data_IF_517530784348
#
_entry.id   IF_517530784348
#
_cell.length_a   1.000
_cell.length_b   1.000
_cell.length_c   1.000
_cell.angle_alpha   90.00
_cell.angle_beta   90.00
_cell.angle_gamma   90.00
#
_symmetry.space_group_name_H-M   'P 1'
#
loop_
_entity.id
_entity.type
_entity.pdbx_description
1 polymer ?
#
# COMPACT_ATOMS: atom_id res chain seq x y z
N UNK A 1 -0.37 13.17 -0.90
CA UNK A 1 0.29 13.33 -2.32
C UNK A 1 -1.13 15.08 -2.64
N UNK A 2 -2.15 14.41 -2.35
CA UNK A 2 -3.26 15.51 -3.02
C UNK A 2 -2.96 17.47 -2.77
N UNK A 3 -2.62 17.53 -1.00
CA UNK A 3 -2.06 18.72 -0.71
C UNK A 3 -0.64 18.61 -1.65
N UNK A 4 0.26 18.06 -2.03
CA UNK A 4 1.41 18.93 -2.66
C UNK A 4 1.05 18.86 -3.97
N UNK A 5 0.01 18.19 -4.88
CA UNK A 5 -0.09 18.39 -6.21
C UNK A 5 -0.65 19.78 -6.10
N UNK A 6 -1.85 19.93 -5.09
CA UNK A 6 -2.52 21.40 -4.80
C UNK A 6 -1.64 22.55 -4.66
N UNK A 7 -0.63 22.39 -4.14
CA UNK A 7 0.56 23.60 -3.94
C UNK A 7 1.61 23.69 -5.00
N UNK A 8 1.66 22.48 -5.59
CA UNK A 8 2.38 22.44 -7.23
C UNK A 8 1.60 23.19 -8.19
N UNK A 9 0.70 23.13 -8.62
CA UNK A 9 -0.33 23.75 -9.16
C UNK A 9 -0.69 25.17 -8.53
N UNK A 10 -0.82 25.70 -7.57
CA UNK A 10 -0.87 26.68 -7.22
C UNK A 10 0.48 27.54 -7.64
N UNK A 11 1.77 27.23 -7.16
CA UNK A 11 2.40 27.95 -7.54
C UNK A 11 2.99 28.16 -9.11
N UNK A 12 2.07 27.32 -9.92
CA UNK A 12 2.58 27.05 -11.47
C UNK A 12 1.47 27.69 -11.89
N UNK A 13 0.58 28.62 -11.50
CA UNK A 13 -0.22 29.65 -11.66
C UNK A 13 -0.43 31.47 -10.80
N UNK A 14 0.76 31.07 -9.89
CA UNK A 14 1.51 32.22 -9.31
C UNK A 14 1.16 32.28 -7.96
N UNK A 15 0.05 31.45 -7.72
CA UNK A 15 0.07 31.73 -5.70
C UNK A 15 1.11 30.77 -5.19
N UNK A 16 1.50 32.32 -4.27
CA UNK A 16 2.91 31.85 -4.06
C UNK A 16 2.81 32.06 -2.33
N UNK A 17 1.34 32.28 -1.90
CA UNK A 17 0.72 32.61 -0.53
C UNK A 17 0.25 31.66 0.37
N UNK A 18 0.92 30.49 0.44
CA UNK A 18 -0.07 29.16 0.64
C UNK A 18 1.01 28.39 1.90
N UNK A 19 0.68 27.38 2.72
CA UNK A 19 1.39 26.69 3.48
C UNK A 19 1.11 25.38 3.61
N UNK A 20 1.60 24.31 3.40
CA UNK A 20 1.56 22.85 4.05
C UNK A 20 1.13 22.91 5.44
N UNK A 21 0.28 22.02 5.88
CA UNK A 21 -0.02 21.64 7.53
C UNK A 21 0.37 20.33 7.26
N UNK A 22 1.30 19.75 7.88
CA UNK A 22 1.68 18.27 7.73
C UNK A 22 1.51 17.21 9.20
N UNK A 23 1.40 16.02 9.68
CA UNK A 23 0.91 15.80 10.79
C UNK A 23 2.33 14.64 10.80
N UNK A 24 2.97 14.35 10.24
CA UNK A 24 4.56 13.85 10.10
C UNK A 24 5.47 14.73 9.67
N UNK A 25 6.49 14.04 9.82
CA UNK A 25 8.05 14.60 9.89
C UNK A 25 8.78 14.68 8.52
N UNK A 26 7.22 13.93 7.66
CA UNK A 26 7.97 13.80 6.03
C UNK A 26 6.46 14.04 4.89
N UNK A 27 6.38 14.57 4.25
CA UNK A 27 5.91 14.38 2.68
C UNK A 27 5.40 13.51 2.19
N UNK A 28 4.39 13.33 1.68
CA UNK A 28 3.93 12.07 1.10
C UNK A 28 2.36 11.76 1.50
N UNK A 29 2.20 11.35 3.18
CA UNK A 29 1.42 11.40 3.83
C UNK A 29 1.16 9.46 3.45
N UNK A 30 -0.30 9.09 3.22
CA UNK A 30 -0.14 7.59 3.05
C UNK A 30 0.79 6.89 1.73
N UNK A 31 1.53 7.83 1.20
CA UNK A 31 2.32 7.11 -0.03
C UNK A 31 3.78 7.05 0.66
N UNK A 32 4.51 5.45 1.43
CA UNK A 32 5.17 5.56 2.04
C UNK A 32 6.15 4.55 1.61
N UNK A 33 7.66 4.58 1.44
CA UNK A 33 8.13 3.43 1.07
C UNK A 33 8.94 3.39 2.53
N UNK A 34 9.78 2.40 3.29
CA UNK A 34 10.48 1.99 4.37
C UNK A 34 11.90 1.51 4.08
N UNK A 35 12.80 2.43 4.24
CA UNK A 35 14.15 1.92 3.90
C UNK A 35 14.89 0.78 5.12
N UNK A 36 15.00 -0.10 4.96
CA UNK A 36 15.48 -1.01 5.93
C UNK A 36 16.83 -0.87 6.57
N UNK A 37 17.53 -1.54 8.00
CA UNK A 37 19.06 -0.94 8.46
C UNK A 37 19.60 0.35 7.58
N UNK A 38 18.48 0.89 7.75
CA UNK A 38 18.92 2.77 7.60
C UNK A 38 19.64 3.19 5.77
N UNK A 39 19.32 1.86 5.16
CA UNK A 39 20.11 1.87 4.31
C UNK A 39 19.57 2.95 2.81
N UNK A 40 20.37 3.34 2.15
CA UNK A 40 20.17 4.25 1.11
C UNK A 40 19.63 3.63 0.07
N UNK A 41 18.86 4.27 -0.95
CA UNK A 41 18.37 4.23 -2.03
C UNK A 41 18.69 3.51 -3.10
N UNK A 42 20.87 3.30 -3.63
CA UNK A 42 21.26 2.96 -4.20
C UNK A 42 21.10 1.22 -3.60
N UNK A 43 20.71 1.16 -2.56
CA UNK A 43 21.32 -0.67 -1.77
C UNK A 43 20.11 -1.24 -2.09
N UNK A 44 18.92 -0.78 -2.67
CA UNK A 44 17.64 -1.59 -3.00
C UNK A 44 16.67 -1.74 -2.10
N UNK A 45 17.03 -2.10 -0.33
CA UNK A 45 16.81 -2.45 0.98
C UNK A 45 15.45 -1.53 1.39
N UNK A 46 14.57 -1.90 0.32
CA UNK A 46 13.14 -0.99 0.34
C UNK A 46 11.89 -1.83 0.56
N UNK A 47 10.83 -1.31 1.56
CA UNK A 47 9.72 -2.10 0.81
C UNK A 47 8.18 -1.23 1.01
N UNK A 48 7.49 -0.98 0.21
CA UNK A 48 6.39 0.07 0.36
C UNK A 48 5.34 -0.16 1.44
N UNK A 49 5.29 0.43 2.13
CA UNK A 49 4.46 0.47 3.09
C UNK A 49 2.99 0.83 2.78
N UNK A 50 2.83 1.89 1.95
CA UNK A 50 1.73 2.61 1.21
C UNK A 50 1.08 1.67 0.04
N UNK A 51 0.75 2.18 -1.23
CA UNK A 51 0.34 1.88 -2.18
C UNK A 51 1.89 0.89 -3.16
N UNK A 52 1.71 -0.13 -3.97
CA UNK A 52 2.89 -0.37 -4.26
C UNK A 52 2.93 -0.35 -6.13
N UNK A 53 1.82 0.10 -6.96
CA UNK A 53 2.02 -0.38 -8.45
C UNK A 53 0.91 0.77 -8.95
N UNK A 54 1.02 0.46 -10.11
CA UNK A 54 -0.22 1.39 -10.79
C UNK A 54 -0.59 0.31 -12.09
N UNK A 55 -1.52 0.23 -12.27
CA UNK A 55 -2.37 -0.58 -13.72
C UNK A 55 -2.01 0.15 -14.96
N UNK A 56 -1.81 -0.30 -15.77
CA UNK A 56 -1.50 1.06 -16.85
C UNK A 56 -2.04 0.68 -18.40
N UNK A 57 -2.69 -0.85 -18.57
CA UNK A 57 -3.41 -1.29 -19.60
C UNK A 57 -3.96 -2.94 -19.08
N UNK A 58 -4.90 -3.33 -19.99
CA UNK A 58 -5.58 -5.12 -20.30
C UNK A 58 -5.45 -4.97 -21.23
N UNK A 59 -4.65 -6.11 -22.06
CA UNK A 59 -4.31 -6.90 -23.32
C UNK A 59 -5.50 -8.41 -23.11
N UNK A 60 -6.13 -8.41 -24.14
CA UNK A 60 -7.05 -9.38 -24.34
C UNK A 60 -6.11 -10.65 -24.81
N UNK A 61 -5.88 -11.61 -24.38
CA UNK A 61 -5.23 -12.67 -25.08
C UNK A 61 -5.52 -13.88 -26.07
N UNK A 62 -6.70 -13.16 -26.70
CA UNK A 62 -7.38 -13.78 -27.58
C UNK A 62 -7.45 -12.87 -29.14
N UNK A 63 -7.96 -11.66 -28.83
CA UNK A 63 -8.04 -10.90 -29.70
C UNK A 63 -6.54 -9.94 -29.80
N UNK A 64 -5.62 -9.65 -28.95
CA UNK A 64 -4.76 -8.96 -28.71
C UNK A 64 -5.03 -7.58 -28.77
N UNK A 65 -6.26 -7.67 -28.55
CA UNK A 65 -6.76 -5.64 -28.43
C UNK A 65 -6.40 -5.25 -26.97
N UNK A 66 -5.81 -3.69 -26.95
CA UNK A 66 -5.53 -3.50 -25.61
C UNK A 66 -6.07 -2.02 -25.06
N UNK A 67 -6.80 -2.53 -24.16
CA UNK A 67 -7.46 -0.85 -23.52
C UNK A 67 -6.56 -0.38 -22.63
N UNK A 68 -6.75 0.86 -22.66
CA UNK A 68 -6.03 1.88 -21.73
C UNK A 68 -6.45 2.31 -20.35
N UNK A 69 -6.32 2.18 -19.07
CA UNK A 69 -6.40 2.92 -18.49
C UNK A 69 -5.91 4.14 -18.16
N UNK A 70 -6.51 5.28 -17.84
CA UNK A 70 -6.49 6.42 -18.54
C UNK A 70 -6.15 7.07 -17.01
N UNK A 71 -7.10 7.08 -15.84
CA UNK A 71 -7.13 7.39 -14.11
C UNK A 71 -5.99 7.33 -13.41
N UNK A 72 -4.76 7.18 -14.22
CA UNK A 72 -3.63 6.74 -13.95
C UNK A 72 -3.02 7.48 -14.43
N UNK A 73 -2.94 7.89 -15.60
CA UNK A 73 -2.22 8.56 -16.84
C UNK A 73 -1.38 9.87 -15.65
N UNK A 74 -2.37 10.92 -15.22
CA UNK A 74 -1.73 11.64 -14.31
C UNK A 74 -1.03 11.40 -12.96
N UNK A 75 -0.54 10.44 -12.85
CA UNK A 75 0.56 10.17 -12.36
C UNK A 75 1.85 9.79 -12.70
N UNK A 76 1.99 9.49 -14.24
CA UNK A 76 2.95 9.44 -14.50
C UNK A 76 3.35 10.68 -15.65
N UNK A 77 2.30 11.75 -15.47
CA UNK A 77 2.89 12.87 -16.01
C UNK A 77 3.00 13.95 -14.99
N UNK A 78 2.60 13.53 -14.48
CA UNK A 78 3.17 14.10 -12.90
C UNK A 78 4.75 14.29 -12.53
N UNK A 79 5.05 13.28 -12.78
CA UNK A 79 6.59 12.57 -12.54
C UNK A 79 7.51 13.12 -13.50
N UNK A 80 6.56 13.38 -15.27
CA UNK A 80 7.46 13.73 -16.03
C UNK A 80 7.35 15.36 -15.87
N UNK A 81 6.62 16.20 -15.23
CA UNK A 81 6.49 17.83 -14.89
C UNK A 81 7.67 18.09 -14.28
N UNK A 82 7.16 16.91 -13.00
CA UNK A 82 8.88 16.57 -11.48
C UNK A 82 10.20 16.47 -11.98
N UNK A 83 10.32 15.73 -13.37
CA UNK A 83 11.85 14.90 -13.73
C UNK A 83 12.07 16.37 -14.25
N UNK A 84 11.59 17.08 -15.08
CA UNK A 84 11.72 18.30 -16.02
C UNK A 84 11.95 19.67 -14.67
N UNK A 85 11.71 19.73 -13.66
CA UNK A 85 11.91 20.66 -13.17
C UNK A 85 13.24 20.45 -12.14
N UNK A 86 13.62 19.28 -11.86
CA UNK A 86 14.59 18.92 -10.89
C UNK A 86 15.88 18.24 -11.58
N UNK A 87 16.59 18.21 -9.99
CA UNK A 87 17.48 17.38 -10.60
C UNK A 87 17.87 15.82 -10.54
N UNK A 88 19.04 14.97 -11.06
CA UNK A 88 18.52 13.97 -11.34
C UNK A 88 18.52 13.04 -9.59
N UNK A 89 18.87 13.54 -8.62
CA UNK A 89 18.34 13.22 -7.46
C UNK A 89 17.14 13.31 -6.59
N UNK A 90 16.47 13.71 -7.73
CA UNK A 90 15.12 13.98 -7.27
C UNK A 90 13.85 12.97 -8.47
N UNK A 91 14.84 12.59 -9.22
CA UNK A 91 14.12 11.79 -10.38
C UNK A 91 13.51 10.57 -10.39
N UNK A 92 11.88 10.61 -10.98
CA UNK A 92 11.14 9.47 -10.56
C UNK A 92 11.29 8.88 -11.59
N UNK A 93 11.38 7.69 -11.43
CA UNK A 93 11.38 6.53 -12.76
C UNK A 93 10.23 5.42 -12.69
N UNK A 94 9.82 4.89 -13.72
CA UNK A 94 9.04 3.94 -13.18
C UNK A 94 9.42 2.84 -13.63
N UNK A 95 9.52 1.61 -13.47
CA UNK A 95 9.79 0.36 -14.06
C UNK A 95 8.68 -0.77 -13.59
N UNK A 96 8.96 -1.61 -14.26
CA UNK A 96 7.80 -2.44 -14.53
C UNK A 96 7.35 -3.36 -13.41
N UNK A 97 6.01 -3.79 -12.70
CA UNK A 97 5.64 -4.45 -12.02
C UNK A 97 5.69 -6.22 -12.40
N UNK A 98 6.07 -6.47 -11.58
CA UNK A 98 5.40 -8.01 -11.69
C UNK A 98 4.47 -8.96 -11.03
N UNK A 99 2.50 -8.47 -11.44
CA UNK A 99 1.50 -8.66 -10.46
C UNK A 99 1.44 -10.59 -10.21
N UNK A 100 2.20 -11.10 -11.04
CA UNK A 100 1.94 -12.65 -11.03
C UNK A 100 3.09 -12.62 -11.16
N UNK A 101 3.85 -14.14 -10.77
CA UNK A 101 4.80 -14.97 -10.73
C UNK A 101 4.62 -16.21 -10.99
N UNK A 102 5.30 -17.30 -11.55
CA UNK A 102 4.91 -18.58 -11.74
C UNK A 102 5.87 -19.66 -10.65
N UNK A 103 6.73 -19.11 -9.75
CA UNK A 103 7.17 -19.16 -8.59
C UNK A 103 6.47 -18.83 -7.72
N UNK A 104 5.55 -18.16 -7.31
CA UNK A 104 4.67 -17.28 -6.18
C UNK A 104 4.29 -18.38 -5.80
N UNK A 105 4.10 -18.47 -4.26
CA UNK A 105 3.02 -19.19 -3.44
C UNK A 105 2.08 -19.75 -3.80
N UNK A 106 1.04 -20.99 -3.87
CA UNK A 106 -0.06 -21.01 -3.78
C UNK A 106 -1.13 -21.21 -2.68
N UNK A 107 -1.87 -20.38 -2.08
CA UNK A 107 -3.22 -20.90 -0.92
C UNK A 107 -3.51 -22.48 -1.29
N UNK A 108 -2.49 -23.34 -1.23
CA UNK A 108 -2.98 -24.83 -0.76
C UNK A 108 -2.69 -25.87 0.27
N UNK A 109 -3.52 -26.66 0.65
CA UNK A 109 -3.09 -27.84 1.97
C UNK A 109 -1.97 -28.59 1.60
N UNK A 110 -2.02 -28.79 -0.23
CA UNK A 110 -0.41 -30.18 0.01
C UNK A 110 0.83 -29.25 -0.43
N UNK A 111 2.00 -30.40 -0.24
CA UNK A 111 3.50 -29.72 -0.24
C UNK A 111 3.93 -30.81 -0.87
N UNK A 112 5.02 -30.10 -1.57
CA UNK A 112 6.34 -30.70 -2.69
C UNK A 112 6.68 -31.49 -1.36
N UNK A 113 7.68 -32.61 -2.48
CA UNK A 113 8.20 -33.92 -1.33
C UNK A 113 8.79 -33.06 -0.39
N UNK A 114 9.83 -32.23 -0.10
CA UNK A 114 10.56 -31.77 0.60
C UNK A 114 9.69 -31.19 1.94
N UNK A 115 8.36 -30.82 1.76
CA UNK A 115 7.27 -30.01 2.89
C UNK A 115 7.53 -28.60 2.62
N UNK A 116 7.66 -28.46 1.75
CA UNK A 116 7.43 -26.58 0.77
C UNK A 116 6.05 -26.98 0.42
N UNK A 117 5.69 -25.44 -0.03
CA UNK A 117 4.64 -24.59 -0.62
C UNK A 117 4.70 -24.42 -2.02
N UNK A 118 4.11 -25.57 -2.69
CA UNK A 118 4.13 -25.51 -4.59
C UNK A 118 3.83 -23.68 -4.84
N UNK A 119 4.48 -23.48 -5.83
CA UNK A 119 4.34 -22.38 -6.90
C UNK A 119 3.21 -22.15 -7.62
N UNK A 120 2.69 -21.08 -8.05
CA UNK A 120 1.53 -21.02 -8.89
C UNK A 120 1.23 -22.08 -10.61
N UNK A 121 2.76 -22.11 -10.76
CA UNK A 121 2.80 -22.84 -12.17
C UNK A 121 2.72 -24.24 -11.92
N UNK A 122 3.14 -24.80 -10.65
CA UNK A 122 3.36 -25.92 -10.56
C UNK A 122 2.09 -26.75 -10.32
N UNK A 123 1.02 -25.69 -9.06
CA UNK A 123 -0.30 -25.88 -8.91
C UNK A 123 -1.14 -26.22 -10.45
N UNK A 124 -0.51 -25.15 -11.21
CA UNK A 124 -1.46 -25.29 -12.29
C UNK A 124 -1.03 -26.36 -13.68
N UNK A 125 -0.10 -26.81 -13.28
CA UNK A 125 0.14 -27.98 -14.03
C UNK A 125 0.01 -29.40 -13.89
N UNK A 126 0.09 -29.65 -12.27
CA UNK A 126 0.07 -30.36 -11.59
C UNK A 126 -1.41 -30.09 -10.64
N UNK A 127 -2.49 -31.14 -10.72
CA UNK A 127 -3.26 -31.03 -10.41
C UNK A 127 -3.05 -31.55 -9.05
N UNK A 128 -2.33 -32.51 -8.51
CA UNK A 128 -2.08 -32.83 -7.42
C UNK A 128 -1.25 -31.91 -6.28
N UNK A 129 -1.03 -31.17 -6.51
CA UNK A 129 -0.20 -29.82 -5.73
C UNK A 129 -1.75 -28.79 -5.37
N UNK A 130 -2.76 -29.21 -5.47
CA UNK A 130 -4.53 -28.58 -5.48
C UNK A 130 -4.65 -29.10 -4.62
N UNK A 131 -5.40 -28.09 -2.97
CA UNK A 131 -6.06 -28.54 -1.86
C UNK A 131 -6.83 -29.28 -2.33
N UNK A 132 -6.97 -30.62 -1.85
CA UNK A 132 -7.90 -31.65 -1.70
C UNK A 132 -9.11 -31.68 -0.74
N UNK A 133 -9.69 -30.26 -0.87
CA UNK A 133 -10.56 -30.49 -0.35
C UNK A 133 -11.75 -31.30 -1.24
N UNK A 134 -13.15 -31.13 -0.82
CA UNK A 134 -13.75 -32.59 -1.47
C UNK A 134 -14.72 -31.47 -2.07
N UNK A 135 -14.10 -30.44 -2.92
CA UNK A 135 -14.53 -29.74 -4.20
C UNK A 135 -15.14 -30.81 -5.26
N UNK A 136 -14.38 -31.80 -5.34
CA UNK A 136 -14.70 -32.45 -6.60
C UNK A 136 -15.93 -32.67 -6.91
N UNK A 137 -16.84 -32.19 -5.94
CA UNK A 137 -18.30 -31.99 -5.95
C UNK A 137 -18.89 -30.57 -6.80
N UNK A 138 -18.07 -31.13 -8.00
CA UNK A 138 -19.39 -29.67 -9.55
C UNK A 138 -19.08 -30.47 -10.24
N UNK A 139 -19.94 -30.63 -10.86
CA UNK A 139 -20.44 -31.25 -12.29
C UNK A 139 -19.79 -29.85 -12.96
N UNK A 140 -18.67 -30.69 -14.17
CA UNK A 140 -18.30 -29.93 -14.58
C UNK A 140 -18.98 -28.27 -15.84
N UNK A 141 -20.23 -29.13 -15.74
CA UNK A 141 -21.61 -28.37 -16.67
C UNK A 141 -21.83 -27.09 -15.90
N UNK A 142 -22.25 -27.48 -14.49
CA UNK A 142 -22.60 -26.68 -13.80
C UNK A 142 -21.49 -25.92 -13.49
N UNK A 143 -20.68 -26.12 -13.51
CA UNK A 143 -19.57 -24.92 -12.97
C UNK A 143 -19.97 -24.30 -14.93
N UNK A 144 -19.64 -24.26 -15.68
CA UNK A 144 -19.77 -23.60 -16.94
C UNK A 144 -20.82 -22.88 -16.69
N UNK A 145 -22.01 -23.76 -16.64
CA UNK A 145 -23.37 -22.72 -16.45
C UNK A 145 -23.56 -21.65 -15.07
N UNK A 146 -22.75 -22.06 -13.93
CA UNK A 146 -22.69 -20.85 -13.19
C UNK A 146 -21.48 -19.96 -13.41
N UNK A 147 -20.77 -20.12 -14.41
CA UNK A 147 -19.73 -19.20 -14.84
C UNK A 147 -20.37 -18.23 -15.90
N UNK A 148 -21.28 -18.70 -16.71
CA UNK A 148 -21.92 -18.00 -17.64
C UNK A 148 -23.23 -17.44 -16.90
N UNK A 149 -23.56 -17.66 -15.62
CA UNK A 149 -24.35 -17.08 -15.37
C UNK A 149 -24.20 -15.78 -14.04
N UNK A 150 -22.90 -16.05 -13.98
CA UNK A 150 -22.02 -15.35 -12.86
C UNK A 150 -21.46 -14.14 -14.14
N UNK A 151 -21.11 -14.42 -15.19
CA UNK A 151 -20.35 -12.72 -16.30
C UNK A 151 -22.18 -12.66 -16.68
N UNK A 152 -22.95 -13.13 -16.73
CA UNK A 152 -24.49 -12.30 -17.08
C UNK A 152 -25.03 -11.48 -15.60
N UNK A 153 -24.36 -11.49 -14.84
CA UNK A 153 -25.02 -11.14 -13.23
C UNK A 153 -24.14 -9.92 -12.98
N UNK A 154 -22.42 -10.16 -12.97
CA UNK A 154 -21.80 -9.47 -13.37
C UNK A 154 -22.10 -8.23 -14.39
N UNK A 155 -22.29 -8.29 -15.39
CA UNK A 155 -22.92 -7.73 -16.85
C UNK A 155 -21.34 -7.31 -17.11
N UNK A 156 -20.14 -7.62 -16.93
CA UNK A 156 -18.55 -6.63 -17.37
C UNK A 156 -18.07 -7.48 -18.46
N UNK A 157 -19.09 -6.78 -19.66
CA UNK A 157 -18.57 -6.93 -21.24
C UNK A 157 -17.09 -5.64 -21.69
N UNK A 158 -16.22 -6.11 -22.53
CA UNK A 158 -15.33 -5.39 -23.24
C UNK A 158 -15.51 -4.05 -22.88
N UNK A 159 -17.11 -3.39 -23.46
CA UNK A 159 -17.41 -2.01 -23.21
C UNK A 159 -17.44 -1.12 -21.97
N UNK A 160 -17.95 -1.91 -21.41
CA UNK A 160 -17.98 -1.43 -19.49
C UNK A 160 -16.58 -1.62 -19.14
N UNK A 161 -15.90 -2.09 -19.49
CA UNK A 161 -14.39 -2.30 -19.58
C UNK A 161 -13.35 -1.19 -19.73
N UNK A 162 -14.07 -1.08 -20.90
CA UNK A 162 -13.32 -0.09 -21.90
C UNK A 162 -13.95 1.17 -21.00
N UNK A 163 -15.42 1.38 -20.57
CA UNK A 163 -15.98 2.61 -20.23
C UNK A 163 -15.14 3.35 -19.05
N UNK A 164 -15.03 1.95 -18.06
CA UNK A 164 -14.54 2.23 -16.50
C UNK A 164 -13.00 2.38 -16.85
N UNK A 165 -11.97 1.89 -17.74
CA UNK A 165 -10.60 2.12 -18.05
C UNK A 165 -10.60 3.75 -18.49
N UNK A 166 -11.58 4.04 -19.18
CA UNK A 166 -11.68 5.94 -19.81
C UNK A 166 -11.62 6.70 -18.86
N UNK A 167 -12.87 6.65 -18.02
CA UNK A 167 -13.20 7.59 -16.90
C UNK A 167 -13.96 6.64 -16.06
N UNK A 168 -13.88 5.98 -14.71
CA UNK A 168 -14.89 5.39 -13.80
C UNK A 168 -15.73 6.56 -13.09
N UNK A 169 -15.72 7.53 -13.19
CA UNK A 169 -16.58 8.34 -12.66
C UNK A 169 -17.64 8.93 -13.28
N UNK A 170 -17.35 8.70 -14.97
CA UNK A 170 -18.55 9.20 -15.72
C UNK A 170 -19.32 7.47 -15.95
N UNK A 171 -18.68 6.19 -16.03
CA UNK A 171 -19.35 5.13 -16.10
C UNK A 171 -19.90 4.60 -15.24
N UNK A 172 -19.80 4.61 -13.89
CA UNK A 172 -20.21 4.23 -12.24
C UNK A 172 -21.53 5.84 -12.03
N UNK A 173 -21.29 6.78 -12.94
CA UNK A 173 -22.67 7.99 -13.10
C UNK A 173 -23.85 7.27 -13.93
N UNK A 174 -23.12 7.32 -15.12
CA UNK A 174 -23.99 6.24 -16.09
C UNK A 174 -24.52 4.92 -15.49
N UNK A 175 -24.03 4.08 -14.77
CA UNK A 175 -25.02 3.03 -14.76
C UNK A 175 -25.64 3.22 -13.16
N UNK A 176 -25.40 4.52 -12.74
CA UNK A 176 -26.99 4.67 -11.82
C UNK A 176 -27.64 5.27 -11.81
N UNK A 177 -27.77 6.26 -12.76
CA UNK A 177 -28.07 7.35 -13.69
C UNK A 177 -29.09 8.31 -12.22
N UNK A 178 -28.72 8.55 -11.16
CA UNK A 178 -28.96 9.35 -9.68
C UNK A 178 -28.26 10.17 -9.55
N UNK A 179 -29.00 10.91 -8.74
CA UNK A 179 -27.72 11.96 -7.81
C UNK A 179 -27.01 11.62 -6.61
N UNK A 180 -25.60 11.85 -6.72
CA UNK A 180 -24.74 11.35 -5.82
C UNK A 180 -24.93 11.97 -4.47
N UNK A 181 -26.14 12.53 -3.91
CA UNK A 181 -27.13 12.37 -2.58
C UNK A 181 -28.30 11.58 -2.38
N UNK A 182 -28.19 11.12 -3.47
CA UNK A 182 -29.33 9.54 -3.32
C UNK A 182 -28.40 8.48 -3.70
N UNK A 183 -27.70 8.41 -4.53
CA UNK A 183 -26.77 6.56 -3.90
C UNK A 183 -25.93 6.33 -2.84
N UNK A 184 -25.44 7.47 -2.26
CA UNK A 184 -24.81 7.31 -1.41
C UNK A 184 -25.71 6.93 0.25
N UNK A 185 -27.23 6.88 -0.10
CA UNK A 185 -28.26 6.46 0.95
C UNK A 185 -28.76 4.98 0.47
N UNK A 186 -28.64 4.19 -0.74
CA UNK A 186 -28.69 2.99 -1.21
C UNK A 186 -27.52 2.29 -1.13
N UNK A 187 -26.77 2.78 -2.11
CA UNK A 187 -25.09 2.00 -2.07
C UNK A 187 -24.34 2.62 -0.17
N UNK A 188 -24.35 1.44 0.92
CA UNK A 188 -24.01 1.88 2.01
C UNK A 188 -22.59 2.06 2.04
N UNK A 189 -21.99 2.83 2.15
CA UNK A 189 -20.52 3.48 1.97
C UNK A 189 -19.50 3.21 3.44
N UNK A 190 -20.65 2.74 4.24
CA UNK A 190 -19.91 1.86 5.76
C UNK A 190 -19.31 0.74 5.29
N UNK A 191 -19.74 -0.43 3.98
CA UNK A 191 -19.21 -1.51 3.41
C UNK A 191 -17.84 -1.50 3.36
N UNK A 192 -17.04 -2.81 3.21
CA UNK A 192 -15.60 -2.95 3.14
C UNK A 192 -16.01 -2.88 1.63
N UNK A 193 -16.99 -3.49 0.77
CA UNK A 193 -16.95 -3.72 -0.67
C UNK A 193 -17.86 -2.52 -1.24
N UNK A 194 -17.87 -1.30 -1.15
CA UNK A 194 -18.88 -0.93 -2.51
C UNK A 194 -19.30 -0.90 -3.55
N UNK A 195 -20.55 -0.89 -4.22
CA UNK A 195 -20.87 -1.97 -5.08
C UNK A 195 -20.14 -0.99 -6.45
N UNK A 196 -18.98 -1.00 -6.71
CA UNK A 196 -18.01 -0.12 -7.72
C UNK A 196 -17.28 -1.12 -8.47
N UNK A 197 -17.46 -1.50 -9.62
CA UNK A 197 -16.66 -2.53 -10.21
C UNK A 197 -15.08 -2.02 -11.19
N UNK A 198 -14.66 -0.60 -10.15
CA UNK A 198 -13.57 -0.47 -10.80
C UNK A 198 -12.23 -1.57 -10.14
N UNK A 199 -12.23 -1.86 -8.88
CA UNK A 199 -11.26 -2.83 -8.67
C UNK A 199 -11.07 -4.59 -9.57
N UNK A 200 -12.51 -4.60 -10.24
CA UNK A 200 -12.26 -5.37 -11.22
C UNK A 200 -11.45 -5.49 -12.34
N UNK A 201 -11.80 -3.94 -12.97
CA UNK A 201 -11.24 -3.30 -14.29
C UNK A 201 -9.63 -3.31 -14.12
N UNK A 202 -9.70 -2.56 -12.80
CA UNK A 202 -7.84 -2.38 -12.60
C UNK A 202 -7.21 -3.66 -12.19
N UNK A 203 -7.46 -4.79 -11.62
CA UNK A 203 -6.55 -5.57 -11.10
C UNK A 203 -6.48 -7.05 -12.59
N UNK A 204 -7.76 -6.65 -13.56
CA UNK A 204 -7.66 -7.50 -14.72
C UNK A 204 -6.37 -6.44 -15.70
N UNK A 205 -5.46 -5.67 -15.20
CA UNK A 205 -4.74 -5.35 -16.08
C UNK A 205 -3.52 -5.76 -16.26
N UNK A 206 -2.82 -6.37 -17.28
CA UNK A 206 -1.84 -6.87 -17.86
C UNK A 206 -0.29 -6.51 -18.23
N UNK A 207 -0.67 -4.91 -18.01
CA UNK A 207 0.92 -3.52 -17.83
C UNK A 207 0.54 -3.18 -16.42
N UNK A 208 1.44 -2.92 -15.71
CA UNK A 208 1.98 -2.62 -14.48
C UNK A 208 3.07 -2.16 -14.42
N UNK A 209 2.98 -1.32 -13.44
CA UNK A 209 4.57 0.07 -13.24
C UNK A 209 4.24 0.39 -11.44
N UNK A 210 5.92 0.37 -11.34
CA UNK A 210 6.09 0.65 -9.61
C UNK A 210 7.11 1.94 -9.97
N UNK A 211 7.56 2.04 -8.92
CA UNK A 211 8.59 3.30 -9.11
C UNK A 211 10.43 2.46 -8.73
N UNK A 212 11.00 3.13 -9.18
CA UNK A 212 12.60 2.34 -8.87
C UNK A 212 13.17 3.40 -7.93
N UNK A 213 13.50 2.63 -6.68
CA UNK A 213 14.13 3.16 -5.37
C UNK A 213 12.53 3.56 -4.33
N UNK A 214 11.67 3.26 -4.82
CA UNK A 214 10.12 3.17 -3.95
C UNK A 214 9.55 4.43 -4.77
N UNK A 215 7.93 4.15 -4.33
CA UNK A 215 6.83 5.38 -4.64
C UNK A 215 7.30 6.19 -3.75
N UNK A 216 7.96 6.76 -2.73
CA UNK A 216 8.08 7.33 -1.85
C UNK A 216 9.10 8.66 -2.60
N UNK A 217 9.58 8.36 -3.78
CA UNK A 217 10.41 8.92 -4.69
C UNK A 217 9.24 10.01 -5.31
N UNK A 218 8.43 9.85 -5.68
CA UNK A 218 7.18 10.39 -5.93
C UNK A 218 6.84 11.87 -4.89
N UNK A 219 6.85 11.62 -4.05
CA UNK A 219 6.57 12.86 -3.01
C UNK A 219 7.78 13.50 -2.60
N UNK A 220 8.95 12.78 -2.60
CA UNK A 220 10.05 13.22 -2.36
C UNK A 220 10.76 14.68 -3.62
N UNK A 221 10.06 14.61 -4.77
CA UNK A 221 10.31 15.36 -5.80
C UNK A 221 9.81 16.67 -5.54
N UNK A 222 8.94 16.69 -4.88
CA UNK A 222 8.24 17.81 -4.99
C UNK A 222 9.13 18.68 -3.39
N UNK A 223 10.08 17.57 -2.93
CA UNK A 223 10.81 19.16 -1.80
C UNK A 223 11.75 19.69 -2.02
N UNK A 224 12.31 20.18 -3.27
CA UNK A 224 12.85 21.50 -4.15
C UNK A 224 11.78 22.56 -3.69
N UNK A 225 10.75 22.49 -3.94
CA UNK A 225 9.34 23.12 -4.29
C UNK A 225 8.55 23.94 -3.15
N UNK A 226 8.48 22.60 -2.12
CA UNK A 226 7.49 22.17 -0.89
C UNK A 226 7.79 22.41 0.15
N UNK A 227 9.07 22.33 0.25
CA UNK A 227 9.47 21.87 1.71
C UNK A 227 9.71 23.12 2.90
N UNK A 228 10.10 24.44 1.96
CA UNK A 228 10.07 25.60 2.94
C UNK A 228 9.05 25.91 3.44
N UNK A 229 7.71 25.63 2.61
CA UNK A 229 6.37 25.89 2.94
C UNK A 229 5.56 25.25 3.64
N UNK A 230 6.30 24.12 4.35
CA UNK A 230 5.31 23.24 5.25
C UNK A 230 5.88 22.99 6.50
N UNK A 231 4.66 22.45 7.06
CA UNK A 231 4.92 22.57 8.67
C UNK A 231 4.46 21.55 9.34
N UNK A 232 5.97 20.37 9.70
CA UNK A 232 5.94 19.33 9.74
C UNK A 232 5.23 18.99 11.20
N UNK A 233 5.16 17.99 11.94
CA UNK A 233 4.52 17.78 12.86
C UNK A 233 3.55 18.38 13.49
N UNK A 234 2.83 18.80 12.91
CA UNK A 234 1.42 19.73 13.32
C UNK A 234 0.32 18.96 12.73
N UNK A 235 -0.06 18.84 14.28
CA UNK A 235 -1.61 17.81 13.97
C UNK A 235 -2.68 18.70 13.84
N UNK A 236 -3.65 19.10 13.09
CA UNK A 236 -4.87 19.76 12.36
C UNK A 236 -5.68 19.09 13.48
N UNK A 237 -6.30 19.70 14.29
CA UNK A 237 -7.92 19.45 15.43
C UNK A 237 -8.74 19.86 14.79
N UNK A 238 -8.86 20.71 14.24
CA UNK A 238 -10.36 21.34 13.65
C UNK A 238 -10.15 22.65 13.18
N UNK A 239 -11.71 23.13 11.92
CA UNK A 239 -11.43 24.68 11.74
C UNK A 239 -12.81 25.15 11.66
N UNK A 240 -12.49 26.68 11.47
CA UNK A 240 -14.11 27.33 11.76
C UNK A 240 -13.98 28.18 10.55
N UNK A 241 -14.93 28.37 10.01
CA UNK A 241 -15.47 29.43 9.26
C UNK A 241 -15.81 31.12 9.81
N UNK A 242 -15.77 31.71 9.67
CA UNK A 242 -16.50 33.11 10.06
C UNK A 242 -16.43 34.31 8.73
N UNK A 243 -17.97 33.75 8.81
CA UNK A 243 -18.65 34.50 7.64
C UNK A 243 -18.57 36.14 7.76
N UNK A 244 -18.19 36.72 8.72
CA UNK A 244 -17.59 38.54 8.85
C UNK A 244 -16.07 38.65 8.36
N UNK A 245 -15.70 37.87 8.70
CA UNK A 245 -13.98 38.00 8.07
C UNK A 245 -13.61 37.37 6.95
N UNK A 246 -14.45 36.47 5.98
CA UNK A 246 -14.48 35.44 5.21
C UNK A 246 -13.06 34.67 5.46
N UNK A 247 -12.41 34.58 6.74
CA UNK A 247 -11.40 33.59 6.70
C UNK A 247 -11.73 32.26 7.25
N UNK A 248 -11.12 30.84 7.29
CA UNK A 248 -11.10 30.26 7.56
C UNK A 248 -9.48 29.96 8.43
N UNK A 249 -10.06 29.64 10.23
CA UNK A 249 -9.33 29.27 11.31
C UNK A 249 -8.94 28.19 11.59
N UNK A 250 -8.05 27.36 11.18
CA UNK A 250 -7.19 26.22 11.20
C UNK A 250 -6.72 26.21 12.83
N UNK A 251 -7.20 24.69 13.69
CA UNK A 251 -6.96 24.64 15.36
C UNK A 251 -5.42 23.51 14.88
N UNK A 252 -4.75 23.45 15.77
CA UNK A 252 -3.64 22.67 15.11
C UNK A 252 -3.01 22.44 16.51
N UNK A 253 -2.22 21.21 16.90
CA UNK A 253 -1.09 21.38 17.43
C UNK A 253 -0.24 20.72 17.53
N UNK A 254 1.44 21.02 17.52
CA UNK A 254 2.39 20.84 17.38
C UNK A 254 3.68 21.19 18.65
N UNK A 255 3.03 22.24 19.51
CA UNK A 255 3.99 20.95 21.44
C UNK A 255 3.39 20.80 22.05
N UNK A 256 2.98 20.74 23.27
CA UNK A 256 2.14 19.89 24.01
C UNK A 256 1.14 19.30 23.68
N UNK A 257 0.96 18.64 23.45
CA UNK A 257 -0.28 17.70 23.55
C UNK A 257 -1.40 17.29 24.62
N UNK A 258 -1.21 18.07 26.46
CA UNK A 258 -1.91 18.11 26.91
C UNK A 258 -2.53 19.36 27.34
N UNK A 259 -2.28 20.95 26.55
CA UNK A 259 -2.35 22.04 26.92
C UNK A 259 -4.25 22.25 26.11
N UNK A 260 -5.02 22.60 26.88
CA UNK A 260 -6.40 22.65 26.90
C UNK A 260 -6.83 23.20 25.56
N UNK A 261 -6.40 24.37 25.08
CA UNK A 261 -6.57 24.98 23.86
C UNK A 261 -6.01 24.37 22.71
N UNK A 262 -6.05 24.40 21.61
CA UNK A 262 -5.47 24.27 20.71
C UNK A 262 -4.42 25.42 20.47
N UNK A 263 -2.96 25.54 19.12
CA UNK A 263 -2.88 26.45 18.66
C UNK A 263 -3.80 26.94 16.95
N UNK A 264 -3.62 28.12 16.80
CA UNK A 264 -4.28 28.82 15.54
C UNK A 264 -3.36 29.35 14.51
N UNK A 265 -4.49 29.51 13.44
CA UNK A 265 -3.85 30.02 12.14
C UNK A 265 -5.38 30.72 11.49
N UNK A 266 -5.19 31.33 10.47
CA UNK A 266 -6.04 31.90 9.80
C UNK A 266 -5.80 32.07 8.28
N UNK A 267 -6.60 31.40 6.83
CA UNK A 267 -6.59 31.53 6.10
C UNK A 267 -7.98 31.89 5.22
N UNK A 268 -7.75 32.72 3.53
CA UNK A 268 -8.72 32.66 3.29
C UNK A 268 -9.22 31.38 3.03
N UNK A 269 -8.92 30.73 2.14
CA UNK A 269 -8.56 29.19 1.80
C UNK A 269 -8.36 27.81 2.45
N UNK A 270 -9.06 27.04 2.94
CA UNK A 270 -8.27 26.11 3.22
C UNK A 270 -8.69 24.50 2.10
N UNK A 271 -7.79 23.53 1.86
CA UNK A 271 -8.08 22.60 1.35
C UNK A 271 -7.79 21.27 1.98
N UNK A 272 -8.43 20.44 2.01
CA UNK A 272 -8.21 19.32 3.34
C UNK A 272 -7.72 17.99 2.52
N UNK A 273 -6.43 17.63 2.45
CA UNK A 273 -6.15 16.70 1.72
C UNK A 273 -6.36 15.48 2.69
N UNK A 274 -6.57 15.41 3.92
CA UNK A 274 -6.19 14.41 5.12
C UNK A 274 -7.26 13.66 4.65
N UNK A 275 -7.36 12.13 5.40
CA UNK A 275 -8.64 11.01 5.39
C UNK A 275 -9.87 11.42 6.09
N UNK A 276 -11.27 11.18 5.99
CA UNK A 276 -12.27 11.29 6.91
C UNK A 276 -11.81 10.49 7.96
N UNK A 277 -11.29 9.25 8.16
CA UNK A 277 -10.74 8.42 9.10
C UNK A 277 -10.22 9.93 10.45
N UNK A 278 -9.51 10.58 9.82
CA UNK A 278 -8.84 11.46 11.17
C UNK A 278 -9.61 12.58 10.98
N UNK A 279 -10.24 13.40 10.09
CA UNK A 279 -11.31 14.49 9.74
C UNK A 279 -12.69 14.38 10.69
N UNK A 280 -12.97 12.82 10.94
CA UNK A 280 -13.67 12.59 11.77
C UNK A 280 -13.53 13.06 13.25
N UNK A 281 -12.42 13.17 14.04
CA UNK A 281 -11.52 13.38 14.95
C UNK A 281 -11.66 15.19 15.18
N UNK A 282 -11.89 15.56 14.16
CA UNK A 282 -11.98 17.29 14.19
C UNK A 282 -12.84 18.09 14.53
N UNK A 283 -12.60 18.86 15.84
CA UNK A 283 -13.52 19.15 16.19
C UNK A 283 -13.02 21.01 16.94
N UNK A 284 -13.59 21.94 16.58
CA UNK A 284 -14.61 22.36 15.65
C UNK A 284 -14.52 22.03 14.11
N UNK A 285 -15.64 22.15 13.73
CA UNK A 285 -16.11 21.91 11.86
C UNK A 285 -16.79 22.71 11.45
N UNK A 286 -17.12 23.60 10.53
CA UNK A 286 -18.28 23.97 9.89
C UNK A 286 -19.09 23.04 9.59
N UNK A 287 -20.19 23.73 9.33
CA UNK A 287 -21.25 23.11 8.67
C UNK A 287 -21.20 22.67 7.04
N UNK A 288 -21.25 21.60 6.89
CA UNK A 288 -21.28 21.11 5.69
C UNK A 288 -22.56 20.16 4.77
N UNK A 289 -22.55 20.24 4.16
CA UNK A 289 -23.70 19.64 3.19
C UNK A 289 -24.00 18.06 3.96
N UNK A 290 -25.89 17.50 3.45
CA UNK A 290 -25.55 16.43 4.24
C UNK A 290 -24.93 15.03 3.53
N UNK A 291 -24.67 15.23 2.33
CA UNK A 291 -23.72 14.28 1.75
C UNK A 291 -22.41 14.44 2.13
N UNK A 292 -21.52 15.67 2.47
CA UNK A 292 -20.21 15.64 2.65
C UNK A 292 -20.19 15.46 4.23
N UNK A 293 -21.28 15.31 4.84
CA UNK A 293 -21.38 14.93 6.41
C UNK A 293 -21.97 13.66 6.37
N UNK A 294 -22.46 13.33 5.96
CA UNK A 294 -22.11 11.55 5.59
C UNK A 294 -20.78 11.13 4.89
N UNK A 295 -20.30 11.50 3.98
CA UNK A 295 -19.04 10.96 3.59
C UNK A 295 -18.08 11.37 4.57
N UNK A 296 -17.83 12.04 5.50
CA UNK A 296 -16.94 12.52 6.23
C UNK A 296 -17.37 11.32 7.57
N UNK A 297 -18.74 10.94 8.03
CA UNK A 297 -18.71 10.12 9.31
C UNK A 297 -18.74 8.73 8.68
N UNK A 298 -19.11 8.20 7.62
CA UNK A 298 -19.81 7.00 7.49
C UNK A 298 -18.65 6.03 6.50
N UNK A 299 -17.83 7.14 5.82
CA UNK A 299 -17.06 5.87 4.66
C UNK A 299 -16.11 5.30 4.81
N UNK A 300 -16.14 3.78 4.92
CA UNK A 300 -15.31 2.63 5.46
C UNK A 300 -13.94 2.92 5.14
N UNK A 301 -12.96 2.62 5.49
CA UNK A 301 -11.39 2.93 5.66
C UNK A 301 -10.84 1.31 5.82
N UNK A 302 -11.24 0.45 5.22
CA UNK A 302 -10.41 -1.07 5.10
C UNK A 302 -8.77 -0.78 5.59
N UNK A 303 -8.45 -1.83 7.10
CA UNK A 303 -7.46 -2.30 6.79
C UNK A 303 -5.92 -2.55 6.53
N UNK A 304 -5.35 -2.66 6.50
CA UNK A 304 -3.66 -3.39 6.06
C UNK A 304 -2.64 -3.45 6.64
N UNK A 305 -1.97 -4.91 6.19
CA UNK A 305 -1.16 -5.08 7.36
C UNK A 305 0.07 -5.42 6.71
N UNK A 306 1.52 -5.40 6.77
CA UNK A 306 2.50 -5.99 5.88
C UNK A 306 4.15 -5.85 6.82
N UNK A 307 4.37 -7.35 5.96
CA UNK A 307 6.09 -8.04 6.04
C UNK A 307 6.66 -8.31 5.25
N UNK A 308 8.16 -9.11 5.00
CA UNK A 308 8.55 -9.38 4.35
C UNK A 308 9.62 -10.94 3.30
N UNK A 309 9.50 -11.18 1.86
CA UNK A 309 10.24 -11.58 1.28
C UNK A 309 9.90 -11.77 -0.46
N UNK A 310 9.97 -11.97 -1.85
CA UNK A 310 11.00 -11.26 -2.79
C UNK A 310 10.58 -11.20 -4.67
N UNK A 311 9.89 -11.04 -5.58
CA UNK A 311 9.67 -10.88 -6.46
C UNK A 311 8.18 -11.68 -7.55
N UNK A 312 6.68 -10.91 -7.06
CA UNK A 312 5.57 -11.29 -7.95
C UNK A 312 4.75 -11.06 -6.69
N UNK A 313 3.84 -11.95 -6.56
CA UNK A 313 2.90 -11.86 -5.65
C UNK A 313 2.03 -13.80 -5.48
N UNK A 314 2.18 -14.17 -4.40
CA UNK A 314 1.53 -15.32 -3.84
C UNK A 314 0.21 -15.51 -3.28
N UNK A 315 -0.72 -16.32 -2.96
CA UNK A 315 -1.60 -16.52 -1.72
C UNK A 315 -0.83 -17.59 -1.01
N UNK A 316 -1.52 -17.70 0.40
CA UNK A 316 -1.28 -18.32 1.75
C UNK A 316 -2.32 -18.87 2.14
N UNK A 317 -2.19 -19.87 2.46
CA UNK A 317 -3.27 -20.58 3.51
C UNK A 317 -3.03 -20.62 4.98
N UNK A 318 -1.61 -20.12 5.21
CA UNK A 318 -0.87 -20.26 6.76
C UNK A 318 -2.00 -18.94 7.19
N UNK A 319 -2.21 -19.23 8.40
CA UNK A 319 -3.05 -18.17 9.17
C UNK A 319 -2.62 -16.81 9.53
N UNK A 320 -2.66 -15.33 9.48
CA UNK A 320 -2.19 -14.58 9.62
C UNK A 320 -1.27 -14.04 8.30
N UNK A 321 -1.01 -14.60 7.25
CA UNK A 321 0.01 -14.81 6.07
C UNK A 321 -0.90 -13.95 4.93
N UNK A 322 -1.74 -13.96 4.57
CA UNK A 322 -2.55 -13.67 3.50
C UNK A 322 -1.86 -13.69 1.87
N UNK A 323 -1.24 -12.81 1.30
CA UNK A 323 -0.57 -13.04 0.69
C UNK A 323 1.20 -12.57 1.11
N UNK A 324 1.76 -13.68 0.11
CA UNK A 324 3.45 -13.10 0.39
C UNK A 324 3.50 -12.19 -0.98
N UNK A 325 3.80 -11.56 -1.07
CA UNK A 325 4.76 -10.82 -2.16
C UNK A 325 5.81 -10.12 -2.04
N UNK A 326 5.80 -9.86 -3.22
CA UNK A 326 7.59 -10.18 -3.54
C UNK A 326 8.27 -9.16 -4.64
N UNK A 327 9.04 -8.43 -4.34
CA UNK A 327 9.22 -7.30 -5.37
C UNK A 327 10.21 -7.50 -6.75
N UNK A 328 9.85 -6.67 -7.44
CA UNK A 328 10.04 -6.20 -8.32
C UNK A 328 10.90 -5.54 -9.37
N UNK A 329 12.21 -5.23 -8.34
CA UNK A 329 13.89 -5.02 -8.63
C UNK A 329 14.65 -5.52 -8.48
N UNK A 330 15.97 -5.05 -9.22
CA UNK A 330 17.16 -5.88 -8.91
C UNK A 330 17.21 -6.94 -8.66
N UNK A 331 16.17 -7.60 -9.74
CA UNK A 331 15.86 -9.39 -10.48
C UNK A 331 17.85 -10.09 -10.35
N UNK A 332 17.53 -10.79 -9.71
CA UNK A 332 19.07 -11.96 -9.87
C UNK A 332 19.88 -10.61 -9.74
N UNK A 333 20.12 -9.77 -8.29
CA UNK A 333 21.26 -9.04 -7.86
C UNK A 333 21.60 -10.02 -6.83
N UNK A 334 22.73 -9.98 -6.65
CA UNK A 334 23.46 -10.58 -5.37
C UNK A 334 23.53 -9.64 -4.07
N UNK A 335 23.43 -10.20 -2.62
CA UNK A 335 23.25 -9.32 -1.99
C UNK A 335 21.94 -9.46 -1.12
N UNK A 336 22.04 -8.58 0.30
CA UNK A 336 20.29 -8.66 0.69
C UNK A 336 19.38 -7.55 0.24
N UNK A 337 18.09 -8.98 -0.38
CA UNK A 337 17.17 -8.04 -0.91
C UNK A 337 16.28 -7.16 0.36
N UNK A 338 15.32 -6.33 0.62
CA UNK A 338 14.17 -6.46 1.14
C UNK A 338 13.04 -6.84 0.28
N UNK A 339 12.43 -7.40 1.07
CA UNK A 339 11.18 -8.47 1.39
C UNK A 339 9.36 -8.26 1.70
N UNK A 340 8.94 -8.90 0.76
CA UNK A 340 7.08 -8.55 1.66
C UNK A 340 6.00 -9.66 1.49
N UNK A 341 6.43 -10.65 2.64
CA UNK A 341 5.68 -11.86 3.12
C UNK A 341 4.86 -12.17 3.45
N UNK A 342 3.95 -10.50 4.96
CA UNK A 342 3.12 -11.17 5.15
C UNK A 342 1.92 -9.37 4.22
N UNK A 343 0.52 -10.11 3.74
CA UNK A 343 0.07 -8.70 3.03
C UNK A 343 -1.06 -9.35 4.07
N UNK A 344 -1.89 -8.96 4.55
CA UNK A 344 -3.35 -9.26 5.07
C UNK A 344 -3.66 -7.91 5.02
N UNK A 345 -4.90 -8.17 4.94
CA UNK A 345 -6.07 -6.80 4.60
C UNK A 345 -7.53 -7.37 5.75
N UNK A 346 -8.07 -6.05 5.99
CA UNK A 346 -9.70 -6.53 6.93
C UNK A 346 -9.50 -6.96 7.99
N UNK A 347 -10.28 -8.27 8.56
CA UNK A 347 -10.49 -8.84 9.77
C UNK A 347 -9.03 -9.39 9.95
N UNK A 348 -8.25 -10.17 9.21
CA UNK A 348 -7.01 -10.81 8.99
C UNK A 348 -6.08 -9.42 9.72
N UNK A 349 -5.98 -8.51 9.08
CA UNK A 349 -5.31 -7.04 9.25
C UNK A 349 -5.51 -6.44 10.47
N UNK A 350 -6.64 -6.53 11.21
CA UNK A 350 -7.17 -5.59 12.57
C UNK A 350 -6.44 -7.45 13.83
N UNK A 351 -6.11 -8.29 13.71
CA UNK A 351 -6.38 -9.08 14.56
C UNK A 351 -4.50 -9.37 14.83
N UNK A 352 -3.68 -9.19 12.98
CA UNK A 352 -2.25 -8.86 13.18
C UNK A 352 -1.96 -7.89 13.95
N UNK A 353 -2.21 -6.86 13.42
CA UNK A 353 -2.07 -5.69 13.94
C UNK A 353 -2.15 -5.00 15.89
N UNK A 354 -2.89 -6.16 16.25
CA UNK A 354 -2.62 -6.12 18.00
C UNK A 354 -1.77 -7.42 18.64
N UNK A 355 -1.03 -7.84 17.49
CA UNK A 355 0.02 -8.73 18.05
C UNK A 355 1.24 -7.65 19.13
N UNK A 356 2.23 -7.97 19.79
CA UNK A 356 3.53 -7.30 20.05
C UNK A 356 4.48 -7.65 18.86
N UNK A 357 5.59 -6.54 18.34
CA UNK A 357 6.06 -6.84 17.17
C UNK A 357 6.63 -8.47 16.83
N UNK A 358 7.38 -8.74 17.96
CA UNK A 358 7.98 -9.94 18.44
C UNK A 358 7.10 -11.07 18.31
N UNK A 359 6.10 -10.96 18.58
CA UNK A 359 4.94 -12.29 18.10
C UNK A 359 4.64 -12.21 16.55
N UNK A 360 4.73 -11.33 15.99
CA UNK A 360 4.39 -10.99 14.79
C UNK A 360 5.36 -11.49 13.59
N UNK A 361 6.90 -11.64 13.64
CA UNK A 361 8.14 -11.12 13.35
C UNK A 361 8.14 -12.80 13.02
N UNK A 362 8.29 -13.53 14.47
CA UNK A 362 8.18 -15.22 14.92
C UNK A 362 7.24 -15.90 14.13
N UNK A 363 5.87 -15.10 14.13
CA UNK A 363 4.69 -15.95 13.16
C UNK A 363 5.06 -15.65 11.63
N UNK A 364 5.72 -14.59 11.06
CA UNK A 364 5.91 -14.67 9.89
C UNK A 364 7.27 -15.51 8.91
N UNK A 365 8.35 -15.56 10.24
CA UNK A 365 9.25 -16.47 10.01
C UNK A 365 8.88 -17.94 10.69
N UNK A 366 8.04 -18.22 10.98
CA UNK A 366 7.71 -19.25 10.62
C UNK A 366 7.42 -20.22 9.66
N UNK A 367 5.91 -19.39 8.82
CA UNK A 367 4.98 -19.41 7.70
C UNK A 367 6.34 -19.22 6.52
N UNK A 368 7.29 -18.57 6.44
CA UNK A 368 8.79 -18.21 5.80
C UNK A 368 9.12 -19.25 5.77
N UNK A 369 9.48 -20.17 6.76
CA UNK A 369 9.85 -21.72 7.05
C UNK A 369 9.00 -23.06 6.46
N UNK A 370 7.86 -22.24 6.41
CA UNK A 370 7.20 -23.77 5.58
C UNK A 370 7.07 -22.93 4.27
N UNK A 371 7.02 -21.89 3.89
CA UNK A 371 6.83 -22.03 2.33
C UNK A 371 8.05 -21.76 2.07
N UNK A 372 9.20 -21.73 1.88
CA UNK A 372 10.17 -21.80 1.38
C UNK A 372 11.47 -22.97 1.95
N UNK A 373 10.92 -23.80 3.27
CA UNK A 373 12.23 -24.71 3.82
C UNK A 373 13.02 -24.50 4.44
N UNK A 374 13.86 -24.91 4.77
CA UNK A 374 15.09 -24.53 5.54
C UNK A 374 15.83 -23.25 5.40
N UNK A 375 16.07 -23.34 4.38
CA UNK A 375 16.38 -22.14 3.67
C UNK A 375 16.66 -20.51 4.15
N UNK A 376 14.97 -20.43 4.91
CA UNK A 376 14.57 -19.64 5.16
C UNK A 376 14.83 -19.49 6.66
N UNK A 377 15.12 -20.37 7.39
CA UNK A 377 15.61 -21.12 8.87
C UNK A 377 17.14 -20.62 8.83
N UNK A 378 17.82 -21.03 8.18
CA UNK A 378 19.45 -20.88 7.77
C UNK A 378 19.66 -19.58 7.83
N UNK A 379 19.29 -18.72 6.84
CA UNK A 379 19.17 -17.23 7.19
C UNK A 379 19.07 -16.18 8.12
N UNK A 380 18.31 -17.01 9.42
CA UNK A 380 18.25 -16.99 10.72
C UNK A 380 18.57 -17.37 11.71
N UNK A 381 19.25 -18.58 11.59
CA UNK A 381 20.21 -19.20 12.56
C UNK A 381 21.29 -18.98 12.78
N UNK A 382 21.83 -18.41 12.07
CA UNK A 382 23.40 -17.91 12.08
C UNK A 382 22.93 -16.80 12.82
N UNK A 383 22.03 -15.64 12.86
CA UNK A 383 21.65 -14.21 14.36
C UNK A 383 21.47 -15.39 15.50
N UNK A 384 20.79 -16.36 15.43
CA UNK A 384 20.12 -16.96 16.59
C UNK A 384 21.70 -17.88 17.31
N UNK A 385 22.33 -18.32 16.38
CA UNK A 385 23.77 -18.49 17.02
C UNK A 385 24.47 -18.16 17.65
N UNK A 386 24.57 -16.71 16.87
CA UNK A 386 25.46 -15.41 17.70
C UNK A 386 25.02 -14.62 18.91
N UNK A 387 23.64 -14.35 18.42
CA UNK A 387 22.82 -13.89 19.56
C UNK A 387 22.80 -14.91 21.02
N UNK A 388 22.85 -15.72 21.00
CA UNK A 388 23.21 -17.11 21.75
C UNK A 388 24.75 -16.97 22.71
N UNK A 389 25.39 -17.19 22.02
CA UNK A 389 27.05 -16.88 22.08
C UNK A 389 27.15 -15.62 22.75
N UNK A 390 26.73 -14.70 22.41
CA UNK A 390 26.73 -13.28 23.21
C UNK A 390 26.61 -13.13 24.61
N UNK A 391 25.03 -13.77 24.27
CA UNK A 391 24.34 -14.14 26.15
C UNK A 391 25.27 -14.80 26.72
N UNK A 392 25.69 -16.08 26.32
CA UNK A 392 26.47 -16.69 27.08
C UNK A 392 28.00 -16.51 27.83
N UNK A 393 28.56 -15.47 26.62
CA UNK A 393 29.71 -14.70 26.97
C UNK A 393 29.36 -13.70 28.31
N UNK A 394 28.72 -12.83 28.20
CA UNK A 394 28.08 -11.86 29.32
C UNK A 394 27.79 -12.80 30.57
N UNK A 395 27.19 -13.31 30.59
CA UNK A 395 27.15 -14.68 31.78
C UNK A 395 28.06 -14.80 31.98
N UNK A 396 29.14 -15.47 31.05
CA UNK A 396 30.34 -15.49 31.93
C UNK A 396 31.33 -14.38 32.31
N UNK A 397 30.88 -13.54 32.07
CA UNK A 397 31.95 -11.75 32.24
C UNK A 397 32.83 -11.52 31.29
N UNK A 398 32.46 -12.13 30.14
CA UNK A 398 33.74 -12.40 28.92
C UNK A 398 32.82 -11.41 28.13
N UNK A 399 33.02 -9.59 28.35
CA UNK A 399 32.30 -8.80 27.96
C UNK A 399 32.81 -8.57 26.67
N UNK A 400 34.39 -8.50 26.47
CA UNK A 400 35.09 -7.35 25.15
C UNK A 400 34.83 -8.72 24.53
N UNK A 401 34.84 -10.45 24.67
CA UNK A 401 34.68 -11.52 23.74
C UNK A 401 33.15 -11.23 23.19
N UNK A 402 32.39 -10.65 23.88
CA UNK A 402 30.87 -10.91 23.79
C UNK A 402 30.49 -9.30 23.04
N UNK A 403 31.67 -8.30 23.25
CA UNK A 403 31.35 -7.52 22.33
C UNK A 403 31.97 -7.38 20.62
N UNK A 404 33.25 -8.50 20.47
CA UNK A 404 33.92 -8.89 19.29
C UNK A 404 33.31 -9.92 18.29
N UNK A 405 32.28 -10.99 19.27
CA UNK A 405 31.45 -11.64 18.61
C UNK A 405 30.03 -10.47 18.00
N UNK A 406 29.75 -9.35 18.70
CA UNK A 406 28.40 -8.46 18.35
C UNK A 406 29.17 -7.87 17.27
N UNK A 407 30.28 -7.27 17.67
CA UNK A 407 30.37 -6.40 16.37
C UNK A 407 31.23 -6.83 14.61
N UNK A 408 31.89 -8.27 14.69
CA UNK A 408 32.11 -8.95 13.85
C UNK A 408 30.75 -9.78 13.21
N UNK A 409 29.80 -10.76 13.92
CA UNK A 409 29.47 -11.62 13.23
C UNK A 409 27.64 -11.10 13.61
N UNK A 410 27.19 -10.34 14.80
CA UNK A 410 26.38 -9.63 14.56
C UNK A 410 26.33 -8.18 13.57
N UNK A 411 26.27 -8.51 12.28
CA UNK A 411 25.16 -8.38 11.47
C UNK A 411 24.54 -6.62 11.60
N UNK A 412 24.56 -5.64 11.71
CA UNK A 412 24.84 -4.63 11.60
C UNK A 412 23.45 -3.78 11.30
N UNK A 413 22.64 -4.77 10.74
CA UNK A 413 21.40 -4.73 10.21
C UNK A 413 19.92 -4.48 10.82
N UNK A 414 19.99 -4.78 12.17
CA UNK A 414 18.99 -4.42 12.98
C UNK A 414 19.51 -3.31 14.40
N UNK A 415 19.50 -2.22 14.54
CA UNK A 415 19.39 -1.54 15.38
C UNK A 415 18.08 -1.46 15.89
N UNK A 416 17.74 -1.51 17.21
CA UNK A 416 16.20 -0.93 17.97
C UNK A 416 16.41 0.73 17.99
#
# INVERSE_FOLDING_TARGET
>A
MSGLMTAHLLDSVGFNDWKIIEASGRIGGRVHTSYLNGTKLEEYQYQEMGPMRFPVSITYPETNDTIQILDHRMVFQLADVLNAQNGPEYAVKFIKWIQASANAPSSTSTRRPDGTVPGSAEVKADPSHRSNATLAYVNATDVAEALGAYDTWTDLDETKIAEIATNVYQAHKAALGYSKNTTDLVDDITDNSPNWLYDSVYFSATDWRTIDKGLSQLPRAFGPQLLNRTMFHTSVQGMKYNGTTEKVTIQYRNKNLFDVAPETMSFDYAIVAVSFSKVRLWNPMPAYTSLLTRAISRLNYHPSCKYPIIGGCGSSNIPGIGSVCYPAYTLNATGPGVILASYASGTPARSLGALVEEEHVALVQRAMIEIHGDIAREQSALESAVRGTAQLLLDMGLVDEAKEITEFWIARWITM
#
